data_IF_134533731939
#
_entry.id   IF_134533731939
#
_cell.length_a   1.000
_cell.length_b   1.000
_cell.length_c   1.000
_cell.angle_alpha   90.00
_cell.angle_beta   90.00
_cell.angle_gamma   90.00
#
_symmetry.space_group_name_H-M   'P 1'
#
loop_
_entity.id
_entity.type
_entity.pdbx_description
1 polymer ?
#
# COMPACT_ATOMS: atom_id res chain seq x y z
N UNK A 1 8.43 -3.13 -9.13
CA UNK A 1 7.74 -2.37 -8.32
C UNK A 1 7.86 -2.62 -6.56
N UNK A 2 7.28 -1.55 -5.80
CA UNK A 2 7.34 -1.76 -4.49
C UNK A 2 5.71 -1.55 -4.36
N UNK A 3 5.27 -2.39 -3.47
CA UNK A 3 3.54 -1.78 -3.23
C UNK A 3 3.10 -1.32 -1.69
N UNK A 4 2.98 -0.41 -1.66
CA UNK A 4 1.83 0.20 -0.31
C UNK A 4 0.69 -0.28 -0.40
N UNK A 5 0.19 -0.60 0.84
CA UNK A 5 -1.51 -0.91 0.75
C UNK A 5 -1.66 -1.21 2.30
N UNK A 6 -2.45 -0.39 2.64
CA UNK A 6 -3.52 -0.33 3.97
C UNK A 6 -4.44 -1.40 4.16
N UNK A 7 -4.30 -2.47 4.81
CA UNK A 7 -5.63 -4.01 5.33
C UNK A 7 -5.51 -3.76 6.43
N UNK A 8 -7.25 -4.03 6.52
CA UNK A 8 -7.27 -5.12 8.15
C UNK A 8 -6.56 -6.05 7.94
N UNK A 9 -7.04 -6.93 9.76
CA UNK A 9 -7.21 -7.93 9.69
C UNK A 9 -7.27 -9.13 8.81
N UNK A 10 -7.82 -9.20 7.72
CA UNK A 10 -7.98 -10.22 7.06
C UNK A 10 -7.98 -9.75 5.74
N UNK A 11 -6.72 -8.77 5.70
CA UNK A 11 -6.27 -8.27 5.01
C UNK A 11 -7.61 -7.34 3.65
N UNK A 12 -8.70 -7.08 3.88
CA UNK A 12 -9.80 -5.94 3.56
C UNK A 12 -8.83 -4.95 3.02
N UNK A 13 -9.63 -4.17 1.92
CA UNK A 13 -8.78 -2.95 1.38
C UNK A 13 -10.13 -1.83 1.31
N UNK A 14 -11.35 -2.04 0.94
CA UNK A 14 -12.50 -1.40 1.02
C UNK A 14 -14.00 -1.96 0.70
N UNK A 15 -14.88 -1.44 1.05
CA UNK A 15 -15.96 -1.71 1.05
C UNK A 15 -16.97 -0.65 0.57
N UNK A 16 -17.80 -1.13 -0.42
CA UNK A 16 -18.90 -0.26 -1.00
C UNK A 16 -17.94 0.84 -1.49
N UNK A 17 -17.26 0.30 -2.65
CA UNK A 17 -15.84 1.47 -3.11
C UNK A 17 -15.31 2.48 -2.38
N UNK A 18 -15.46 2.43 -0.94
CA UNK A 18 -14.89 2.88 -0.55
C UNK A 18 -13.66 2.55 0.57
N UNK A 19 -12.61 3.34 0.54
CA UNK A 19 -11.54 3.30 1.88
C UNK A 19 -11.89 2.87 2.95
N UNK A 20 -11.99 1.62 4.17
CA UNK A 20 -11.73 1.59 5.31
C UNK A 20 -11.84 2.28 6.20
N UNK A 21 -10.65 3.17 5.94
CA UNK A 21 -10.21 3.98 7.20
C UNK A 21 -9.19 4.94 6.53
N UNK A 22 -8.86 6.27 7.30
CA UNK A 22 -7.49 6.83 6.94
C UNK A 22 -6.99 7.47 7.86
N UNK A 23 -5.74 7.59 7.64
CA UNK A 23 -5.18 8.52 9.16
C UNK A 23 -3.86 9.11 8.59
N UNK A 24 -4.22 10.44 8.75
CA UNK A 24 -2.81 11.65 8.36
C UNK A 24 -1.89 11.45 8.66
N UNK A 25 -1.27 10.25 10.01
CA UNK A 25 0.24 10.15 10.33
C UNK A 25 0.71 8.91 8.95
N UNK A 26 -0.03 8.03 8.88
CA UNK A 26 0.12 6.92 7.66
C UNK A 26 0.63 7.48 6.54
N UNK A 27 -0.51 8.66 5.86
CA UNK A 27 -0.03 9.37 5.23
C UNK A 27 1.18 10.07 4.61
N UNK A 28 1.49 10.27 6.21
CA UNK A 28 2.76 11.22 6.00
C UNK A 28 3.63 10.52 6.60
N UNK A 29 3.98 9.24 6.79
CA UNK A 29 4.99 8.48 6.73
C UNK A 29 4.78 7.74 4.94
N UNK A 30 3.96 7.19 4.40
CA UNK A 30 3.79 6.81 3.11
C UNK A 30 4.47 8.06 2.06
N UNK A 31 4.70 9.47 2.54
CA UNK A 31 4.94 10.21 1.95
C UNK A 31 7.05 10.33 2.14
N UNK A 32 7.46 10.28 3.64
CA UNK A 32 8.56 10.04 4.01
C UNK A 32 9.31 8.69 3.43
N UNK A 33 8.78 8.01 3.28
CA UNK A 33 9.33 6.33 3.27
C UNK A 33 9.00 6.45 1.37
N UNK A 34 8.73 6.94 0.73
CA UNK A 34 9.17 7.16 -0.85
C UNK A 34 9.44 8.37 -1.13
N UNK A 35 10.20 9.49 -0.29
CA UNK A 35 10.92 10.47 -0.76
C UNK A 35 11.95 9.55 -1.37
N UNK A 36 12.72 10.64 -2.39
CA UNK A 36 13.67 10.52 -3.50
C UNK A 36 13.59 9.69 -4.69
N UNK A 37 12.03 8.84 -4.79
CA UNK A 37 11.10 7.47 -5.44
C UNK A 37 10.37 8.19 -6.28
N UNK A 38 10.21 7.71 -6.95
CA UNK A 38 8.51 8.15 -7.52
C UNK A 38 7.36 6.92 -6.85
N UNK A 39 6.29 7.59 -6.32
CA UNK A 39 5.34 7.42 -6.32
C UNK A 39 4.16 7.40 -6.80
N UNK A 40 3.19 5.89 -7.13
CA UNK A 40 2.78 6.18 -8.39
C UNK A 40 0.85 5.93 -7.04
N UNK A 41 -0.15 6.36 -7.82
CA UNK A 41 -1.41 6.29 -7.26
C UNK A 41 -2.33 6.59 -8.22
N UNK A 42 -3.60 5.92 -8.03
CA UNK A 42 -4.92 6.39 -8.85
C UNK A 42 -5.60 7.77 -8.23
N UNK A 43 -6.15 8.36 -9.47
CA UNK A 43 -6.90 9.59 -9.02
C UNK A 43 -7.73 9.38 -7.70
N UNK A 44 -8.57 8.26 -7.30
CA UNK A 44 -9.19 7.84 -6.55
C UNK A 44 -8.24 8.48 -5.11
N UNK A 45 -6.75 7.62 -5.14
CA UNK A 45 -6.23 7.53 -3.85
C UNK A 45 -5.86 8.81 -3.19
N UNK A 46 -5.68 9.73 -4.73
CA UNK A 46 -4.97 11.02 -4.55
C UNK A 46 -5.38 11.91 -4.17
N UNK A 47 -7.32 11.84 -3.96
CA UNK A 47 -7.78 12.83 -3.08
C UNK A 47 -7.43 13.09 -1.84
N UNK A 48 -6.95 12.06 -1.02
CA UNK A 48 -7.00 11.92 0.16
C UNK A 48 -5.93 12.98 0.90
N UNK A 49 -4.78 12.98 -0.31
CA UNK A 49 -3.28 13.89 -0.12
C UNK A 49 -3.79 15.01 0.20
N UNK A 50 -2.88 16.01 0.62
CA UNK A 50 -3.43 17.67 0.90
C UNK A 50 -2.76 18.25 -0.04
N UNK A 51 -3.36 19.22 -1.05
CA UNK A 51 -2.42 20.36 -2.05
C UNK A 51 -1.67 20.53 -1.33
N UNK A 52 -1.01 21.03 -2.20
CA UNK A 52 -0.02 21.05 -3.22
C UNK A 52 0.22 19.29 -2.89
N UNK A 53 0.28 18.39 -3.83
CA UNK A 53 1.06 17.21 -3.78
C UNK A 53 2.15 17.05 -4.17
N UNK A 54 2.85 16.21 -3.09
CA UNK A 54 4.60 16.11 -3.13
C UNK A 54 4.37 15.76 -4.68
N UNK A 55 6.07 16.70 -5.30
CA UNK A 55 6.71 16.21 -6.10
C UNK A 55 6.39 14.92 -6.81
N UNK A 56 6.85 14.13 -6.07
CA UNK A 56 7.49 12.59 -6.29
C UNK A 56 6.12 12.13 -7.07
N UNK A 57 4.84 12.49 -6.75
CA UNK A 57 3.56 11.51 -6.66
C UNK A 57 2.78 12.06 -8.17
N UNK A 58 2.75 10.41 -9.05
CA UNK A 58 2.19 10.21 -10.09
C UNK A 58 1.15 9.85 -10.46
N UNK A 59 0.26 10.50 -10.72
CA UNK A 59 -1.33 10.34 -10.63
C UNK A 59 -2.09 9.88 -11.87
N UNK A 60 -1.75 8.38 -12.16
CA UNK A 60 -2.17 7.60 -13.44
C UNK A 60 -3.25 6.56 -12.74
N UNK A 61 -4.71 6.76 -13.58
CA UNK A 61 -5.33 5.53 -13.01
C UNK A 61 -5.11 3.94 -13.98
N UNK A 62 -4.05 3.56 -14.68
CA UNK A 62 -2.94 2.53 -14.79
C UNK A 62 -2.28 2.68 -14.73
N UNK A 63 -1.59 3.09 -13.31
CA UNK A 63 0.20 3.29 -13.19
C UNK A 63 0.50 2.02 -12.88
N UNK A 64 -0.13 1.01 -12.67
CA UNK A 64 0.39 -0.52 -12.49
C UNK A 64 0.63 -0.89 -13.83
N UNK A 65 0.33 -0.58 -15.31
CA UNK A 65 1.25 -1.17 -16.39
C UNK A 65 2.01 -0.03 -16.60
N UNK A 66 2.24 1.17 -15.90
CA UNK A 66 3.75 2.01 -16.08
C UNK A 66 4.56 2.46 -15.17
N UNK A 67 4.58 1.57 -14.02
CA UNK A 67 4.92 1.91 -13.13
C UNK A 67 6.63 0.89 -13.24
N UNK A 68 7.85 1.55 -12.21
CA UNK A 68 9.20 1.01 -12.92
C UNK A 68 9.90 -0.05 -12.01
N UNK A 69 11.13 -0.95 -12.09
CA UNK A 69 11.15 -1.80 -11.29
C UNK A 69 11.54 -1.14 -9.54
N UNK A 70 11.91 0.15 -9.54
CA UNK A 70 12.20 0.81 -8.09
C UNK A 70 11.15 1.58 -7.97
N UNK A 71 9.91 2.00 -8.65
CA UNK A 71 9.17 2.74 -8.13
C UNK A 71 8.14 2.25 -7.03
N UNK A 72 7.60 3.23 -6.13
CA UNK A 72 6.55 3.21 -5.45
C UNK A 72 5.16 2.82 -5.74
N UNK A 73 4.20 2.19 -5.31
CA UNK A 73 2.96 2.43 -5.72
C UNK A 73 2.10 1.78 -4.75
N UNK A 74 0.77 3.18 -4.65
CA UNK A 74 -0.08 3.14 -3.57
C UNK A 74 -1.24 2.36 -4.29
N UNK A 75 -1.46 1.37 -3.00
CA UNK A 75 -2.97 0.54 -3.84
C UNK A 75 -3.65 0.88 -2.41
N UNK A 76 -5.15 0.71 -3.01
CA UNK A 76 -6.28 0.94 -1.78
C UNK A 76 -7.67 0.40 -2.79
N UNK A 77 -7.87 -0.22 -4.10
CA UNK A 77 -8.63 -0.70 -4.10
C UNK A 77 -8.36 -1.28 -6.01
N UNK A 78 -7.76 -1.83 -6.06
CA UNK A 78 -7.45 -2.24 -7.34
C UNK A 78 -6.72 -3.90 -6.91
N UNK A 79 -6.97 -4.72 -8.11
CA UNK A 79 -6.38 -6.13 -7.88
C UNK A 79 -4.92 -6.11 -8.10
N UNK A 80 -4.52 -6.44 -7.49
CA UNK A 80 -2.47 -6.88 -8.23
C UNK A 80 -2.23 -8.19 -8.57
N UNK A 81 -3.23 -9.45 -8.52
CA UNK A 81 -2.75 -10.58 -8.58
C UNK A 81 -1.76 -10.79 -9.97
N UNK A 82 -2.01 -9.95 -10.84
CA UNK A 82 -1.68 -10.50 -12.29
C UNK A 82 -0.15 -9.92 -12.31
N UNK A 83 -0.18 -8.54 -11.18
CA UNK A 83 1.55 -8.06 -11.31
C UNK A 83 2.99 -8.42 -10.55
N UNK A 84 1.96 -9.76 -9.85
CA UNK A 84 3.16 -10.49 -8.85
C UNK A 84 4.43 -10.83 -9.38
N UNK A 85 4.36 -11.12 -10.73
CA UNK A 85 5.83 -11.29 -10.93
C UNK A 85 6.75 -9.94 -11.28
N UNK A 86 5.97 -8.95 -11.40
CA UNK A 86 6.92 -7.53 -11.37
C UNK A 86 7.24 -6.81 -9.71
N UNK A 87 6.53 -6.99 -8.57
CA UNK A 87 6.44 -6.83 -7.73
C UNK A 87 7.47 -7.43 -6.75
N UNK A 88 8.73 -6.79 -6.19
CA UNK A 88 10.06 -6.81 -5.33
C UNK A 88 9.65 -7.06 -4.34
N UNK A 89 8.49 -6.10 -3.53
CA UNK A 89 8.30 -5.66 -2.20
C UNK A 89 6.87 -5.18 -1.81
N UNK A 90 6.31 -5.66 -0.63
CA UNK A 90 5.06 -5.19 -0.49
C UNK A 90 5.43 -4.94 0.68
N UNK A 91 4.63 -3.50 1.11
CA UNK A 91 4.79 -3.07 2.64
C UNK A 91 3.00 -2.78 3.20
N UNK A 92 2.42 -3.45 3.83
CA UNK A 92 1.52 -3.31 4.61
C UNK A 92 1.45 -2.77 5.53
N UNK A 93 0.55 -1.58 5.96
CA UNK A 93 0.21 -1.28 7.27
C UNK A 93 -1.14 -1.55 7.59
N UNK A 94 -0.93 -2.24 8.44
CA UNK A 94 -2.17 -2.69 9.12
C UNK A 94 -2.70 -2.40 10.10
N UNK A 95 -3.49 -2.09 9.78
CA UNK A 95 -4.81 -1.24 10.97
C UNK A 95 -5.22 -1.63 12.50
N UNK A 96 -4.94 -3.12 12.48
CA UNK A 96 -5.01 -3.87 13.52
C UNK A 96 -6.42 -4.00 14.18
N UNK A 97 -7.40 -3.80 13.14
CA UNK A 97 -8.59 -3.94 13.42
C UNK A 97 -9.02 -5.02 12.05
N UNK A 98 -10.80 -5.01 12.49
CA UNK A 98 -11.49 -5.95 11.25
C UNK A 98 -12.98 -4.72 11.55
N UNK A 99 -12.48 -4.62 10.00
CA UNK A 99 -13.44 -3.74 8.96
C UNK A 99 -14.46 -4.38 8.16
N UNK A 100 -16.02 -4.04 7.79
CA UNK A 100 -16.32 -4.22 6.65
C UNK A 100 -15.58 -4.51 5.36
N UNK A 101 -15.77 -5.31 4.57
CA UNK A 101 -14.92 -5.53 3.14
C UNK A 101 -15.71 -6.24 2.31
N UNK A 102 -15.27 -5.98 0.97
CA UNK A 102 -15.45 -6.75 0.01
C UNK A 102 -14.45 -6.84 -1.17
N UNK A 103 -13.31 -5.82 -0.81
CA UNK A 103 -12.10 -6.20 -1.74
C UNK A 103 -11.13 -6.35 -0.61
N UNK A 104 -10.43 -7.40 -1.63
CA UNK A 104 -9.36 -7.81 -0.52
C UNK A 104 -8.02 -7.73 -1.13
N UNK A 105 -6.42 -7.50 -0.72
CA UNK A 105 -5.63 -7.52 -1.34
C UNK A 105 -5.09 -9.10 -1.71
N UNK A 106 -4.96 -9.56 -3.23
CA UNK A 106 -5.36 -10.81 -3.45
C UNK A 106 -3.49 -11.53 -3.80
N UNK A 107 -3.01 -11.12 -3.27
CA UNK A 107 -1.98 -11.96 -3.29
C UNK A 107 -1.44 -12.68 -2.26
N UNK A 108 -1.23 -14.00 -2.18
CA UNK A 108 -0.70 -14.61 -1.18
C UNK A 108 0.43 -15.16 -0.65
N UNK A 109 0.89 -14.38 0.34
CA UNK A 109 1.99 -14.56 0.96
C UNK A 109 2.81 -16.38 1.37
N UNK A 110 2.84 -16.45 0.00
CA UNK A 110 3.71 -18.04 0.62
C UNK A 110 4.92 -17.68 0.89
N UNK A 111 5.64 -18.71 2.04
CA UNK A 111 7.32 -18.79 2.43
C UNK A 111 8.18 -19.54 1.40
N UNK A 112 7.51 -19.79 0.36
CA UNK A 112 7.99 -20.29 -0.82
C UNK A 112 8.48 -19.32 -1.82
N UNK A 113 7.60 -17.45 -1.80
CA UNK A 113 7.79 -16.76 -2.61
C UNK A 113 8.09 -15.50 -2.13
N UNK A 114 7.88 -15.03 -0.73
CA UNK A 114 7.75 -14.38 0.09
C UNK A 114 8.30 -14.08 1.33
N UNK A 115 9.04 -13.31 1.71
CA UNK A 115 10.19 -12.74 3.00
C UNK A 115 9.71 -12.07 4.03
N UNK A 116 9.25 -12.59 5.08
CA UNK A 116 8.84 -11.19 6.09
C UNK A 116 10.53 -10.31 5.97
N UNK A 117 10.97 -9.09 6.52
CA UNK A 117 11.78 -9.01 6.20
C UNK A 117 11.99 -7.91 7.76
N UNK A 118 10.80 -7.38 8.13
CA UNK A 118 10.84 -5.80 9.03
C UNK A 118 9.09 -6.23 9.21
N UNK A 119 9.03 -5.39 11.07
CA UNK A 119 8.08 -5.37 11.70
C UNK A 119 8.09 -4.19 12.03
N UNK A 120 8.04 -3.23 12.12
CA UNK A 120 7.64 -2.09 12.68
C UNK A 120 6.02 -1.79 13.14
N UNK A 121 6.05 -1.05 14.09
CA UNK A 121 5.04 -0.37 14.93
C UNK A 121 4.87 1.21 15.38
N UNK A 122 3.49 1.88 15.28
CA UNK A 122 3.97 3.49 15.35
C UNK A 122 2.35 3.68 15.54
N UNK A 123 2.02 4.84 16.59
CA UNK A 123 0.80 5.39 16.86
C UNK A 123 0.49 6.30 15.33
N UNK A 124 -0.80 5.97 15.15
CA UNK A 124 -1.45 7.13 14.20
C UNK A 124 -1.97 8.05 14.70
N UNK A 125 -2.39 8.90 13.60
CA UNK A 125 -3.54 9.83 14.01
C UNK A 125 -5.01 9.40 14.67
N UNK A 126 -5.43 7.92 14.06
CA UNK A 126 -7.17 7.48 14.55
C UNK A 126 -6.83 6.42 14.60
N UNK A 127 -5.54 6.00 14.81
CA UNK A 127 -5.30 4.73 15.37
C UNK A 127 -4.27 4.42 16.33
N UNK A 128 -4.45 4.02 17.52
CA UNK A 128 -3.62 3.63 18.29
C UNK A 128 -2.17 3.00 17.83
N UNK A 129 -2.09 1.94 16.95
CA UNK A 129 -1.33 1.25 16.39
C UNK A 129 -1.50 1.23 15.32
N UNK A 130 -0.85 1.03 14.13
CA UNK A 130 -0.35 0.59 13.04
C UNK A 130 0.54 -0.46 13.15
N UNK A 131 0.54 -1.19 12.37
CA UNK A 131 1.89 -2.23 11.96
C UNK A 131 2.50 -2.19 10.73
N UNK A 132 3.23 -1.83 10.44
CA UNK A 132 4.00 -1.90 9.00
C UNK A 132 4.95 -2.96 8.98
N UNK A 133 4.43 -4.01 8.14
CA UNK A 133 5.57 -5.21 7.48
C UNK A 133 6.07 -5.14 6.17
N UNK A 134 7.02 -5.09 5.88
CA UNK A 134 7.47 -5.28 4.98
C UNK A 134 8.13 -7.08 4.35
N UNK A 135 8.00 -7.50 3.07
CA UNK A 135 8.26 -8.29 2.37
C UNK A 135 8.58 -8.44 1.51
N UNK A 136 9.38 -9.33 1.23
CA UNK A 136 10.21 -9.44 -0.04
C UNK A 136 9.62 -10.69 -1.05
N UNK A 137 10.17 -10.35 -2.51
CA UNK A 137 9.96 -11.55 -3.42
C UNK A 137 11.30 -12.50 -3.58
N UNK A 138 11.07 -13.20 -2.53
CA UNK A 138 12.32 -14.51 -2.97
C UNK A 138 13.11 -14.41 -4.39
N UNK A 139 11.90 -14.43 -5.43
CA UNK A 139 12.69 -14.62 -6.62
C UNK A 139 13.20 -13.74 -7.65
N UNK A 140 12.93 -12.58 -7.12
CA UNK A 140 13.34 -11.59 -7.75
C UNK A 140 14.56 -10.53 -7.39
#
# INVERSE_FOLDING_TARGET
MILLVAVDDNNGMTFNNRRQSQDKLLRSKIIEETQGGKLWMNNYTAKQFEKPISDNIIVDDEFLDKAGNEDYCFIENLSVAKYESKIKKIIFFKWNRIYPADTYFDIMLSEKKWKLISVLEFEGNSHKKITREEWEHESI
#
